data_IF_223170204602
#
_entry.id   IF_223170204602
#
_cell.length_a   1.000
_cell.length_b   1.000
_cell.length_c   1.000
_cell.angle_alpha   90.00
_cell.angle_beta   90.00
_cell.angle_gamma   90.00
#
_symmetry.space_group_name_H-M   'P 1'
#
loop_
_entity.id
_entity.type
_entity.pdbx_description
1 polymer ?
#
# COMPACT_ATOMS: atom_id res chain seq x y z
N UNK A 1 -14.61 -1.88 24.07
CA UNK A 1 -13.65 -0.83 25.02
C UNK A 1 -14.12 0.47 24.12
N UNK A 2 -14.92 1.57 24.38
CA UNK A 2 -15.31 2.58 23.78
C UNK A 2 -14.03 3.52 23.71
N UNK A 3 -13.88 4.06 23.17
CA UNK A 3 -12.51 5.65 22.59
C UNK A 3 -12.86 6.52 24.22
N UNK A 4 -11.64 6.19 24.66
CA UNK A 4 -12.20 7.06 25.74
C UNK A 4 -11.98 8.57 25.90
N UNK A 5 -11.55 9.17 25.04
CA UNK A 5 -11.97 10.36 24.45
C UNK A 5 -12.69 10.77 23.31
N UNK A 6 -13.41 11.36 23.56
CA UNK A 6 -14.82 11.85 22.70
C UNK A 6 -13.81 13.13 21.27
N UNK A 7 -13.11 13.16 21.36
CA UNK A 7 -12.08 14.18 20.50
C UNK A 7 -11.17 13.11 19.80
N UNK A 8 -11.27 12.32 20.22
CA UNK A 8 -9.11 11.06 19.25
C UNK A 8 -9.98 11.28 17.72
N UNK A 9 -11.38 10.89 17.33
CA UNK A 9 -11.61 10.50 15.99
C UNK A 9 -11.60 12.40 15.53
N UNK A 10 -12.51 13.17 15.97
CA UNK A 10 -12.24 14.58 15.05
C UNK A 10 -10.94 14.91 14.71
N UNK A 11 -9.82 14.83 15.89
CA UNK A 11 -9.06 15.28 15.98
C UNK A 11 -7.42 14.29 15.22
N UNK A 12 -7.89 13.34 15.12
CA UNK A 12 -7.72 12.09 14.14
C UNK A 12 -7.63 12.89 12.49
N UNK A 13 -9.24 13.40 12.46
CA UNK A 13 -9.55 13.44 11.13
C UNK A 13 -9.22 14.65 10.42
N UNK A 14 -9.02 15.61 11.47
CA UNK A 14 -8.44 16.84 11.42
C UNK A 14 -6.91 16.94 10.59
N UNK A 15 -5.88 16.53 11.29
CA UNK A 15 -4.92 15.34 11.32
C UNK A 15 -4.60 15.26 9.84
N UNK A 16 -5.28 14.41 9.58
CA UNK A 16 -5.64 13.91 8.10
C UNK A 16 -5.31 14.67 7.18
N UNK A 17 -6.59 15.66 7.64
CA UNK A 17 -6.61 16.54 6.17
C UNK A 17 -6.44 18.34 6.36
N UNK A 18 -5.66 18.57 7.53
CA UNK A 18 -5.06 19.81 7.34
C UNK A 18 -3.91 20.38 6.88
N UNK A 19 -3.48 19.18 5.96
CA UNK A 19 -2.31 19.24 5.12
C UNK A 19 -2.72 19.21 3.65
N UNK A 20 -1.87 20.16 3.10
CA UNK A 20 -1.93 19.67 1.28
C UNK A 20 -2.54 18.46 1.00
N UNK A 21 -3.19 18.58 0.36
CA UNK A 21 -3.80 17.71 0.03
C UNK A 21 -3.84 16.56 -1.13
N UNK A 22 -2.67 16.59 -1.13
CA UNK A 22 -1.75 15.30 -1.85
C UNK A 22 -2.20 14.05 -1.87
N UNK A 23 -3.13 13.18 -1.34
CA UNK A 23 -3.48 11.87 -1.63
C UNK A 23 -4.64 12.19 -2.55
N UNK A 24 -5.89 12.90 -2.38
CA UNK A 24 -6.97 13.51 -2.77
C UNK A 24 -6.85 13.66 -4.22
N UNK A 25 -5.59 14.61 -4.28
CA UNK A 25 -5.55 15.25 -5.83
C UNK A 25 -4.60 13.87 -6.44
N UNK A 26 -4.15 12.97 -5.69
CA UNK A 26 -3.43 11.88 -6.55
C UNK A 26 -4.66 11.13 -7.28
N UNK A 27 -5.42 10.80 -6.02
CA UNK A 27 -6.53 10.45 -6.24
C UNK A 27 -7.49 10.28 -7.06
N UNK A 28 -8.09 11.58 -7.26
CA UNK A 28 -8.86 12.23 -8.23
C UNK A 28 -8.08 12.48 -9.89
N UNK A 29 -6.66 12.62 -9.74
CA UNK A 29 -6.00 12.65 -11.10
C UNK A 29 -5.66 11.50 -11.73
N UNK A 30 -5.89 10.29 -10.94
CA UNK A 30 -5.83 9.03 -11.32
C UNK A 30 -7.12 8.54 -11.27
N UNK A 31 -8.08 9.28 -11.21
CA UNK A 31 -9.76 8.17 -11.59
C UNK A 31 -10.75 9.51 -12.32
N UNK A 32 -11.58 8.59 -13.46
CA UNK A 32 -12.57 9.10 -14.13
C UNK A 32 -13.76 9.06 -13.60
N UNK A 33 -14.75 10.09 -13.65
CA UNK A 33 -16.31 9.86 -13.65
C UNK A 33 -16.43 9.32 -11.89
N UNK A 34 -17.34 7.77 -11.89
CA UNK A 34 -17.46 7.72 -10.17
C UNK A 34 -16.70 7.09 -9.45
N UNK A 35 -15.13 6.92 -9.93
CA UNK A 35 -14.39 6.53 -9.35
C UNK A 35 -13.60 5.40 -10.28
N UNK A 36 -13.87 5.25 -11.68
CA UNK A 36 -13.32 4.50 -12.08
C UNK A 36 -11.87 4.63 -12.44
N UNK A 37 -10.97 3.93 -12.37
CA UNK A 37 -9.52 4.06 -12.53
C UNK A 37 -8.79 4.65 -13.71
N UNK A 38 -8.73 5.84 -14.08
CA UNK A 38 -8.29 6.30 -15.61
C UNK A 38 -7.17 5.34 -16.40
N UNK A 39 -6.36 4.64 -15.69
CA UNK A 39 -5.45 3.86 -16.40
C UNK A 39 -5.19 2.28 -15.50
N UNK A 40 -6.20 1.86 -15.83
CA UNK A 40 -6.08 0.29 -14.83
C UNK A 40 -4.93 -0.56 -14.84
N UNK A 41 -4.47 -1.32 -13.95
CA UNK A 41 -2.99 -1.86 -13.73
C UNK A 41 -3.67 -3.24 -14.63
N UNK A 42 -4.84 -3.77 -14.35
CA UNK A 42 -4.79 -4.78 -15.27
C UNK A 42 -4.94 -4.28 -17.03
N UNK A 43 -4.69 -3.44 -17.24
CA UNK A 43 -4.62 -3.84 -18.85
C UNK A 43 -2.93 -3.60 -19.25
N UNK A 44 -2.21 -3.27 -18.13
CA UNK A 44 -0.80 -3.40 -18.18
C UNK A 44 0.43 -4.16 -17.34
N UNK A 45 -0.61 -5.24 -16.51
CA UNK A 45 -0.16 -5.55 -15.44
C UNK A 45 1.01 -7.13 -16.34
N UNK A 46 0.90 -7.47 -17.42
CA UNK A 46 1.89 -8.24 -18.46
C UNK A 46 3.06 -7.44 -18.52
N UNK A 47 3.39 -5.96 -18.44
CA UNK A 47 4.56 -5.36 -18.75
C UNK A 47 5.12 -4.93 -17.69
N UNK A 48 4.68 -5.29 -16.26
CA UNK A 48 5.72 -5.93 -15.06
C UNK A 48 6.79 -6.74 -14.98
N UNK A 49 7.97 -6.73 -14.71
CA UNK A 49 8.94 -7.46 -14.50
C UNK A 49 8.36 -8.62 -14.04
N UNK A 50 8.61 -9.99 -14.86
CA UNK A 50 8.21 -11.22 -14.93
C UNK A 50 8.56 -12.02 -13.50
N UNK A 51 10.12 -11.19 -13.07
CA UNK A 51 10.57 -11.25 -11.77
C UNK A 51 9.79 -10.54 -10.51
N UNK A 52 8.77 -9.57 -10.98
CA UNK A 52 8.39 -8.94 -9.58
C UNK A 52 6.85 -9.95 -8.88
N UNK A 53 7.35 -10.25 -7.69
CA UNK A 53 6.01 -11.07 -7.14
C UNK A 53 5.06 -10.54 -7.17
N UNK A 54 3.15 -10.83 -6.82
CA UNK A 54 2.18 -10.17 -6.54
C UNK A 54 1.94 -10.93 -5.81
N UNK A 55 1.39 -10.48 -5.02
CA UNK A 55 0.37 -11.38 -3.98
C UNK A 55 -0.85 -9.99 -3.47
N UNK A 56 -2.26 -10.66 -4.13
CA UNK A 56 -3.30 -9.94 -4.18
C UNK A 56 -4.14 -10.49 -3.36
N UNK A 57 -4.82 -9.40 -2.22
CA UNK A 57 -5.64 -9.37 -0.76
C UNK A 57 -6.75 -9.05 -0.77
N UNK A 58 -8.12 -10.38 -0.52
CA UNK A 58 -9.31 -9.81 -0.30
C UNK A 58 -9.54 -10.16 0.77
N UNK A 59 -11.27 -9.05 1.43
CA UNK A 59 -12.00 -9.71 2.26
C UNK A 59 -12.84 -10.35 1.63
N UNK A 60 -13.43 -11.53 2.00
CA UNK A 60 -14.29 -12.75 1.93
C UNK A 60 -15.98 -11.53 1.69
N UNK A 61 -16.31 -10.88 2.15
CA UNK A 61 -17.59 -10.18 2.41
C UNK A 61 -17.37 -8.68 1.49
N UNK A 62 -16.05 -8.09 0.73
CA UNK A 62 -15.69 -7.33 0.09
C UNK A 62 -17.26 -7.21 -1.00
N UNK A 63 -17.36 -5.79 -1.59
CA UNK A 63 -18.53 -5.91 -2.88
C UNK A 63 -17.50 -5.68 -3.93
N UNK A 64 -15.87 -5.61 -4.13
CA UNK A 64 -15.62 -5.89 -5.05
C UNK A 64 -15.36 -7.60 -5.77
N UNK A 65 -15.76 -7.68 -7.02
CA UNK A 65 -15.42 -8.94 -7.47
C UNK A 65 -13.90 -9.38 -7.47
N UNK A 66 -13.75 -10.88 -7.39
CA UNK A 66 -12.16 -11.32 -7.77
C UNK A 66 -11.93 -11.09 -8.97
N UNK A 67 -12.69 -11.15 -10.33
CA UNK A 67 -12.57 -10.97 -11.43
C UNK A 67 -10.27 -10.37 -12.21
N UNK A 68 -10.01 -10.09 -10.94
CA UNK A 68 -9.10 -9.30 -11.30
C UNK A 68 -7.95 -10.44 -10.62
N UNK A 69 -7.92 -11.12 -9.84
CA UNK A 69 -7.28 -12.44 -9.34
C UNK A 69 -6.89 -13.46 -10.86
N UNK A 70 -8.28 -13.65 -11.81
CA UNK A 70 -8.46 -14.48 -13.03
C UNK A 70 -7.29 -13.96 -13.62
N UNK A 71 -7.74 -12.56 -14.18
CA UNK A 71 -6.89 -11.71 -15.59
C UNK A 71 -5.59 -11.55 -15.15
N UNK A 72 -4.94 -11.62 -13.50
CA UNK A 72 -3.83 -11.47 -12.98
C UNK A 72 -3.05 -12.94 -13.50
N UNK A 73 -3.60 -14.13 -13.33
CA UNK A 73 -3.24 -15.35 -13.41
C UNK A 73 -3.28 -15.54 -14.91
N UNK A 74 -3.78 -15.58 -15.69
CA UNK A 74 -3.89 -15.78 -17.12
C UNK A 74 -2.39 -14.73 -18.08
N UNK A 75 -2.51 -13.16 -17.34
CA UNK A 75 -1.62 -12.49 -18.09
C UNK A 75 -0.23 -12.85 -17.37
N UNK A 76 -0.24 -13.13 -16.32
CA UNK A 76 1.50 -13.21 -15.37
C UNK A 76 1.87 -14.91 -15.15
N UNK A 77 1.47 -15.90 -16.19
CA UNK A 77 1.69 -17.43 -15.78
C UNK A 77 2.79 -17.81 -15.83
N UNK A 78 3.68 -16.90 -16.10
CA UNK A 78 5.55 -17.84 -15.53
C UNK A 78 6.03 -16.36 -14.90
N UNK A 79 5.34 -15.42 -13.94
CA UNK A 79 5.77 -14.94 -12.66
C UNK A 79 4.77 -15.57 -11.55
N UNK A 80 5.55 -15.54 -10.50
CA UNK A 80 4.96 -15.87 -8.77
C UNK A 80 3.36 -14.52 -9.12
N UNK A 81 2.42 -15.50 -8.29
CA UNK A 81 1.19 -14.28 -8.51
C UNK A 81 0.37 -15.76 -7.13
N UNK A 82 0.27 -14.83 -5.81
CA UNK A 82 -1.16 -15.58 -4.95
C UNK A 82 -1.59 -14.44 -4.89
N UNK A 83 -3.46 -15.15 -4.65
CA UNK A 83 -4.67 -14.43 -4.15
C UNK A 83 -4.61 -15.32 -3.06
N UNK A 84 -5.31 -14.34 -1.85
CA UNK A 84 -5.88 -14.40 -0.48
C UNK A 84 -6.68 -13.51 -0.16
N UNK A 85 -7.84 -14.90 0.32
CA UNK A 85 -8.90 -14.34 0.97
C UNK A 85 -8.86 -14.42 2.20
N UNK A 86 -8.94 -13.53 2.94
CA UNK A 86 -9.61 -12.70 4.26
C UNK A 86 -10.96 -13.66 4.67
N UNK A 87 -11.23 -14.29 5.65
CA UNK A 87 -12.45 -14.45 5.74
C UNK A 87 -13.02 -13.62 7.08
N UNK A 88 -14.17 -13.05 7.01
CA UNK A 88 -14.63 -12.01 8.11
C UNK A 88 -14.17 -10.87 7.84
N UNK A 89 -13.71 -10.30 6.62
CA UNK A 89 -13.08 -9.24 6.26
C UNK A 89 -14.13 -8.47 5.16
N UNK A 90 -13.95 -7.26 5.21
CA UNK A 90 -14.69 -6.63 3.97
C UNK A 90 -14.04 -6.00 3.29
N UNK A 91 -14.56 -4.47 2.63
CA UNK A 91 -13.17 -3.63 1.77
C UNK A 91 -11.72 -3.38 2.12
N UNK A 92 -12.20 -2.97 3.45
CA UNK A 92 -10.85 -2.23 4.32
C UNK A 92 -10.49 -3.48 5.24
N UNK A 93 -9.70 -4.60 4.62
CA UNK A 93 -9.21 -5.86 5.23
C UNK A 93 -8.49 -5.58 6.63
N UNK A 94 -7.50 -4.55 6.47
CA UNK A 94 -6.42 -3.67 7.42
C UNK A 94 -7.26 -3.14 8.73
N UNK A 95 -8.25 -2.84 8.46
CA UNK A 95 -9.09 -2.32 9.52
C UNK A 95 -10.08 -3.32 10.08
N UNK A 96 -10.83 -4.11 9.41
CA UNK A 96 -11.47 -5.35 9.52
C UNK A 96 -10.84 -6.90 10.13
N UNK A 97 -9.34 -6.99 9.95
CA UNK A 97 -8.58 -7.85 10.37
C UNK A 97 -7.28 -7.98 10.38
N UNK A 98 -6.95 -6.97 11.40
CA UNK A 98 -5.57 -6.49 11.10
C UNK A 98 -4.25 -7.42 11.38
N UNK A 99 -4.51 -8.73 12.46
CA UNK A 99 -3.48 -9.49 12.73
C UNK A 99 -3.29 -10.29 11.44
N UNK A 100 -4.92 -10.68 10.86
CA UNK A 100 -4.25 -11.31 9.21
C UNK A 100 -3.50 -10.94 8.02
N UNK A 101 -4.34 -9.46 8.13
CA UNK A 101 -3.77 -9.03 7.04
C UNK A 101 -2.15 -8.66 7.79
N UNK A 102 -1.49 -8.01 8.52
CA UNK A 102 -0.08 -8.01 8.54
C UNK A 102 0.11 -9.10 8.24
N UNK A 103 -0.01 -10.37 8.82
CA UNK A 103 1.00 -11.73 8.85
C UNK A 103 0.42 -11.51 7.40
N UNK A 104 -0.43 -11.58 6.24
CA UNK A 104 -0.20 -11.79 5.21
C UNK A 104 0.57 -11.01 4.31
N UNK A 105 1.10 -9.52 5.06
CA UNK A 105 2.34 -8.78 4.14
C UNK A 105 3.29 -9.27 4.33
N UNK A 106 3.38 -9.63 5.50
CA UNK A 106 5.17 -10.72 6.27
C UNK A 106 5.04 -11.60 5.56
N UNK A 107 4.17 -12.33 5.57
CA UNK A 107 4.88 -13.64 4.46
C UNK A 107 4.78 -13.09 2.99
N UNK A 108 4.22 -12.19 2.42
CA UNK A 108 4.09 -11.48 1.04
C UNK A 108 6.02 -10.56 0.94
N UNK A 109 6.30 -10.26 1.86
CA UNK A 109 8.28 -9.78 1.83
C UNK A 109 8.86 -10.72 2.42
N UNK A 110 8.62 -11.82 3.12
CA UNK A 110 9.52 -12.87 3.17
C UNK A 110 9.80 -14.03 1.98
N UNK A 111 8.45 -14.02 1.33
CA UNK A 111 8.58 -14.53 -0.06
C UNK A 111 9.88 -13.75 -0.99
N UNK A 112 9.32 -12.68 -1.09
CA UNK A 112 10.11 -12.29 -1.67
C UNK A 112 11.64 -11.46 -2.08
N UNK A 113 12.01 -11.59 -0.71
CA UNK A 113 13.24 -11.52 0.58
C UNK A 113 13.95 -12.86 0.08
N UNK A 114 13.37 -14.08 0.52
CA UNK A 114 13.87 -15.37 -0.09
C UNK A 114 14.34 -15.85 -1.63
N UNK A 115 13.38 -15.02 -2.37
CA UNK A 115 13.27 -15.41 -3.99
C UNK A 115 14.58 -14.46 -4.44
N UNK A 116 14.93 -13.42 -4.28
CA UNK A 116 16.34 -12.55 -4.44
C UNK A 116 16.89 -11.70 -3.16
N UNK A 117 17.82 -12.50 -3.22
CA UNK A 117 18.57 -12.19 -2.18
C UNK A 117 19.74 -10.95 -2.46
N UNK A 118 19.91 -10.45 -3.66
CA UNK A 118 20.69 -8.94 -4.50
C UNK A 118 19.90 -7.84 -3.52
N UNK A 119 18.43 -7.90 -3.19
CA UNK A 119 17.87 -6.51 -3.07
C UNK A 119 17.98 -6.06 -1.74
N UNK A 120 18.59 -6.66 -0.44
CA UNK A 120 19.05 -6.81 0.54
C UNK A 120 19.60 -5.39 0.66
N UNK A 121 19.76 -4.13 0.26
CA UNK A 121 20.69 -2.55 0.19
C UNK A 121 19.68 -1.71 0.11
N UNK A 122 18.94 -1.46 0.34
CA UNK A 122 18.46 0.13 0.68
C UNK A 122 17.90 0.17 1.92
N UNK A 123 19.22 0.40 2.48
CA UNK A 123 19.59 0.60 3.71
C UNK A 123 19.29 2.11 3.83
N UNK A 124 18.34 2.75 4.13
CA UNK A 124 17.99 3.97 4.41
C UNK A 124 18.90 4.53 5.44
N UNK A 125 20.27 5.22 5.18
CA UNK A 125 21.29 5.37 5.67
C UNK A 125 20.47 6.82 6.40
N UNK A 126 20.73 7.10 7.90
CA UNK A 126 19.87 8.03 8.45
C UNK A 126 20.59 9.12 7.72
N UNK A 127 20.31 10.56 7.57
CA UNK A 127 20.75 11.64 7.04
C UNK A 127 21.66 12.27 7.98
N UNK A 128 22.71 12.43 7.58
CA UNK A 128 23.73 13.30 8.69
C UNK A 128 23.15 14.71 8.69
N UNK A 129 22.49 15.32 9.82
CA UNK A 129 22.72 16.42 10.17
C UNK A 129 24.30 16.98 9.70
N UNK A 130 24.12 18.45 9.23
CA UNK A 130 25.07 18.95 8.87
C UNK A 130 25.06 20.52 9.76
N UNK A 131 25.71 20.29 10.53
CA UNK A 131 25.69 21.88 11.62
C UNK A 131 26.38 22.87 10.86
N UNK A 132 25.57 23.77 10.54
CA UNK A 132 25.63 24.63 9.62
C UNK A 132 26.90 25.93 11.21
N UNK A 133 28.17 26.18 10.35
CA UNK A 133 28.55 26.84 11.58
C UNK A 133 28.29 28.29 11.56
N UNK A 134 27.83 28.41 12.55
CA UNK A 134 27.73 30.10 13.46
C UNK A 134 29.00 31.08 12.88
N UNK A 135 28.40 31.61 11.83
CA UNK A 135 29.16 32.54 11.76
C UNK A 135 29.27 34.13 12.46
N UNK A 136 30.51 34.23 12.81
CA UNK A 136 30.76 35.88 13.70
C UNK A 136 30.12 36.74 13.16
N UNK A 137 29.00 37.20 13.48
CA UNK A 137 28.47 38.32 13.82
C UNK A 137 29.27 39.56 14.52
N UNK A 138 30.06 40.02 13.88
CA UNK A 138 31.37 41.19 14.43
C UNK A 138 31.56 41.77 13.69
N UNK A 139 31.10 42.65 12.98
CA UNK A 139 31.60 44.09 12.49
C UNK A 139 30.37 45.20 12.93
#
# INVERSE_FOLDING_TARGET
MALEDPNLIPEYIYQCNSQQPSGESAFHAMMSDFGWAKVPIVKRIDKLDPNMPITLLYGARSWVDHSAGDIIKEKRTNSYFKLQVISGAGHHIYADKPESFNQMVIDACEYTDSTNPDTTRIIIAPEQEQDEPESDRNS
#
